data_IF_796256634935
#
_entry.id   IF_796256634935
#
_cell.length_a   1.000
_cell.length_b   1.000
_cell.length_c   1.000
_cell.angle_alpha   90.00
_cell.angle_beta   90.00
_cell.angle_gamma   90.00
#
_symmetry.space_group_name_H-M   'P 1'
#
loop_
_entity.id
_entity.type
_entity.pdbx_description
1 polymer ?
#
# COMPACT_ATOMS: atom_id res chain seq x y z
N UNK A 1 -30.22 67.10 0.76
CA UNK A 1 -29.58 66.55 1.59
C UNK A 1 -29.79 65.10 1.30
N UNK A 2 -28.67 64.01 0.24
CA UNK A 2 -28.61 62.64 -0.50
C UNK A 2 -27.46 61.89 0.39
N UNK A 3 -28.01 61.14 0.94
CA UNK A 3 -27.33 60.42 2.03
C UNK A 3 -26.68 58.75 0.50
N UNK A 4 -25.58 59.06 0.55
CA UNK A 4 -24.90 57.79 -0.13
C UNK A 4 -24.39 56.49 1.01
N UNK A 5 -25.29 55.96 0.71
CA UNK A 5 -25.09 54.61 1.29
C UNK A 5 -23.52 53.89 0.95
N UNK A 6 -22.59 53.56 1.33
CA UNK A 6 -21.36 52.77 1.19
C UNK A 6 -21.37 51.10 1.61
N UNK A 7 -21.96 50.43 0.40
CA UNK A 7 -22.15 48.75 1.16
C UNK A 7 -20.75 48.68 0.41
N UNK A 8 -19.60 48.15 1.79
CA UNK A 8 -18.61 47.68 1.58
C UNK A 8 -18.76 46.18 1.12
N UNK A 9 -18.39 45.36 0.41
CA UNK A 9 -18.45 44.06 -0.24
C UNK A 9 -17.31 43.37 0.63
N UNK A 10 -17.49 42.85 1.47
CA UNK A 10 -16.33 41.50 1.97
C UNK A 10 -16.46 40.34 1.44
N UNK A 11 -15.57 40.54 0.24
CA UNK A 11 -15.33 38.85 -0.42
C UNK A 11 -14.15 38.00 1.01
N UNK A 12 -15.17 37.04 1.32
CA UNK A 12 -14.52 35.73 2.15
C UNK A 12 -13.90 35.35 0.75
N UNK A 13 -12.69 35.09 0.71
CA UNK A 13 -11.58 34.48 0.31
C UNK A 13 -11.80 32.98 0.63
N UNK A 14 -12.49 31.97 0.14
CA UNK A 14 -12.43 30.20 0.19
C UNK A 14 -10.96 29.82 0.00
N UNK A 15 -10.80 29.32 1.11
CA UNK A 15 -9.57 28.82 0.73
C UNK A 15 -9.48 27.64 0.12
N UNK A 16 -8.63 27.68 -1.40
CA UNK A 16 -9.01 26.13 -1.54
C UNK A 16 -7.69 24.91 -1.58
N UNK A 17 -8.07 24.31 -0.62
CA UNK A 17 -7.68 23.37 0.17
C UNK A 17 -7.27 22.08 -1.09
N UNK A 18 -5.93 22.54 -1.63
CA UNK A 18 -5.19 21.65 -2.00
C UNK A 18 -5.10 20.05 -1.87
N UNK A 19 -5.79 19.14 -1.97
CA UNK A 19 -5.45 17.77 -1.42
C UNK A 19 -3.97 17.70 -1.67
N UNK A 20 -2.84 17.45 -0.43
CA UNK A 20 -1.41 17.76 -0.61
C UNK A 20 -1.33 15.92 -1.10
N UNK A 21 -0.54 15.98 -1.86
CA UNK A 21 -0.36 13.98 -2.22
C UNK A 21 0.08 13.96 -0.82
N UNK A 22 -0.93 12.40 -0.51
CA UNK A 22 -0.24 11.78 0.68
C UNK A 22 1.26 11.03 0.98
N UNK A 23 2.56 11.01 1.39
CA UNK A 23 3.36 10.79 1.01
C UNK A 23 3.22 9.26 2.10
N UNK A 24 3.15 8.22 1.39
CA UNK A 24 2.92 7.19 1.85
C UNK A 24 4.14 5.95 1.81
N UNK A 25 5.25 6.15 0.83
CA UNK A 25 6.12 5.53 0.85
C UNK A 25 7.30 6.70 1.92
N UNK A 26 8.52 5.70 2.81
CA UNK A 26 8.48 6.27 3.73
C UNK A 26 10.04 6.60 3.00
N UNK A 27 11.33 7.99 3.71
CA UNK A 27 12.40 7.69 2.91
C UNK A 27 13.30 6.10 2.95
N UNK A 28 14.03 6.42 1.90
CA UNK A 28 14.50 4.84 1.07
C UNK A 28 15.07 4.39 1.81
N UNK A 29 15.99 4.78 2.83
CA UNK A 29 17.02 4.33 3.64
C UNK A 29 16.17 3.46 4.90
N UNK A 30 14.87 3.63 5.02
CA UNK A 30 14.29 3.33 6.08
C UNK A 30 13.55 1.81 5.88
N UNK A 31 13.85 1.49 4.33
CA UNK A 31 13.18 0.03 4.31
C UNK A 31 13.94 -1.48 4.77
N UNK A 32 15.09 -1.17 4.75
CA UNK A 32 16.15 -2.09 5.39
C UNK A 32 15.44 -2.33 7.41
N UNK A 33 15.27 -1.12 7.59
CA UNK A 33 14.80 -1.07 8.96
C UNK A 33 13.68 -1.51 9.17
N UNK A 34 12.97 -1.15 7.93
CA UNK A 34 10.95 -1.52 8.54
C UNK A 34 10.90 -3.13 7.96
N UNK A 35 11.29 -3.39 7.19
CA UNK A 35 11.74 -4.92 6.92
C UNK A 35 11.97 -5.91 8.09
N UNK A 36 12.93 -5.60 8.61
CA UNK A 36 13.21 -5.96 9.98
C UNK A 36 12.54 -6.10 11.24
N UNK A 37 11.90 -4.68 10.87
CA UNK A 37 10.82 -4.76 12.30
C UNK A 37 9.32 -5.91 11.74
N UNK A 38 8.78 -5.36 10.25
CA UNK A 38 8.11 -6.18 10.07
C UNK A 38 7.95 -7.78 10.32
N UNK A 39 9.32 -8.20 9.93
CA UNK A 39 10.12 -9.72 10.35
C UNK A 39 9.81 -9.91 12.08
N UNK A 40 10.00 -9.09 13.07
CA UNK A 40 9.41 -9.03 14.37
C UNK A 40 7.97 -9.07 14.46
N UNK A 41 7.22 -8.28 13.92
CA UNK A 41 6.14 -7.99 14.33
C UNK A 41 5.38 -9.19 13.73
N UNK A 42 5.36 -9.69 12.57
CA UNK A 42 4.92 -10.45 11.83
C UNK A 42 5.38 -12.36 12.41
N UNK A 43 6.26 -12.60 12.48
CA UNK A 43 6.72 -13.79 13.93
C UNK A 43 6.30 -13.90 15.11
N UNK A 44 5.29 -12.93 15.42
CA UNK A 44 4.82 -12.57 16.47
C UNK A 44 3.42 -12.73 16.48
N UNK A 45 2.69 -11.84 15.58
CA UNK A 45 1.34 -11.80 15.46
C UNK A 45 0.92 -12.55 14.28
N UNK A 46 1.72 -14.19 13.94
CA UNK A 46 1.50 -14.68 12.72
C UNK A 46 0.90 -14.36 11.59
N UNK A 47 1.35 -12.90 11.47
CA UNK A 47 0.80 -12.37 9.92
C UNK A 47 1.74 -12.93 9.04
N UNK A 48 1.27 -12.68 7.41
CA UNK A 48 2.00 -12.48 6.37
C UNK A 48 2.92 -10.92 6.29
N UNK A 49 4.26 -10.94 5.61
CA UNK A 49 4.39 -9.51 5.18
C UNK A 49 4.11 -9.24 3.56
N UNK A 50 3.46 -8.20 3.42
CA UNK A 50 3.84 -8.04 2.27
C UNK A 50 4.73 -6.18 2.03
N UNK A 51 5.29 -6.46 0.94
CA UNK A 51 6.35 -6.04 0.10
C UNK A 51 5.52 -5.06 -0.36
N UNK A 52 5.82 -3.62 -0.89
CA UNK A 52 4.63 -3.03 -1.81
C UNK A 52 6.35 -2.11 -2.71
N UNK A 53 6.69 -2.02 -3.60
CA UNK A 53 7.41 -1.55 -4.35
C UNK A 53 7.18 -0.33 -4.68
N UNK A 54 7.08 0.85 -4.82
CA UNK A 54 7.24 2.03 -5.46
C UNK A 54 7.36 3.34 -4.92
N UNK A 55 6.63 4.63 -5.11
CA UNK A 55 7.22 5.62 -4.65
C UNK A 55 6.14 6.91 -4.55
N UNK A 56 6.27 7.80 -3.76
CA UNK A 56 5.13 9.05 -3.94
C UNK A 56 4.97 9.86 -4.86
N UNK A 57 5.74 9.23 -6.01
CA UNK A 57 5.62 10.41 -7.33
C UNK A 57 4.71 9.56 -8.10
N UNK A 58 4.44 7.67 -8.01
CA UNK A 58 3.57 7.04 -8.54
C UNK A 58 2.56 7.08 -8.34
N UNK A 59 1.58 7.58 -9.63
CA UNK A 59 -0.23 7.46 -9.10
C UNK A 59 -1.00 6.53 -9.18
N UNK A 60 -0.54 5.29 -9.61
CA UNK A 60 -1.09 4.08 -9.43
C UNK A 60 -1.00 3.11 -8.09
N UNK A 61 0.23 3.69 -7.49
CA UNK A 61 1.24 3.31 -6.26
C UNK A 61 0.25 4.04 -5.32
N UNK A 62 -0.39 5.50 -5.50
CA UNK A 62 -1.40 5.56 -4.45
C UNK A 62 -2.41 5.44 -4.70
N UNK A 63 -3.09 4.96 -5.68
CA UNK A 63 -4.62 3.95 -5.85
C UNK A 63 -4.31 2.67 -5.30
N UNK A 64 -3.18 2.27 -5.67
CA UNK A 64 -3.29 0.98 -4.87
C UNK A 64 -3.15 1.09 -3.25
N UNK A 65 -2.76 2.09 -2.64
CA UNK A 65 -2.81 2.66 -1.31
C UNK A 65 -4.27 2.62 -0.70
N UNK A 66 -4.70 3.63 -1.77
CA UNK A 66 -6.04 3.80 -1.37
C UNK A 66 -7.21 2.83 -1.25
N UNK A 67 -6.60 1.27 -2.23
CA UNK A 67 -7.77 0.51 -2.43
C UNK A 67 -7.01 -0.72 -1.08
N UNK A 68 -5.94 -0.83 -1.42
CA UNK A 68 -5.90 -1.67 0.77
C UNK A 68 -6.45 -1.14 1.63
N UNK A 69 -6.53 0.24 1.80
CA UNK A 69 -7.36 1.02 3.05
C UNK A 69 -8.68 1.18 3.20
N UNK A 70 -9.08 0.42 1.85
CA UNK A 70 -11.13 0.80 1.51
C UNK A 70 -11.46 0.07 2.57
N UNK A 71 -12.69 0.65 2.77
CA UNK A 71 -13.44 -0.54 4.00
C UNK A 71 -13.71 -2.02 3.59
N UNK A 72 -13.83 -2.50 2.53
CA UNK A 72 -13.26 -3.73 2.06
C UNK A 72 -12.48 -4.51 2.82
N UNK A 73 -10.98 -4.04 2.06
CA UNK A 73 -9.90 -4.63 2.13
C UNK A 73 -9.32 -4.21 3.80
N UNK A 74 -9.36 -2.91 4.42
CA UNK A 74 -8.56 -2.62 5.33
C UNK A 74 -8.38 -3.82 6.67
N UNK A 75 -9.63 -4.51 6.74
CA UNK A 75 -10.19 -5.38 7.70
C UNK A 75 -9.08 -6.62 7.52
N UNK A 76 -9.07 -7.02 6.08
CA UNK A 76 -8.68 -8.59 5.39
C UNK A 76 -6.45 -7.79 5.54
N UNK A 77 -6.27 -6.66 5.04
CA UNK A 77 -5.08 -6.42 5.52
C UNK A 77 -4.77 -6.30 6.54
N UNK A 78 -5.38 -5.15 7.80
CA UNK A 78 -4.59 -5.41 9.12
C UNK A 78 -4.65 -7.02 9.78
N UNK A 79 -5.63 -7.33 9.91
CA UNK A 79 -5.92 -9.09 10.23
C UNK A 79 -4.89 -10.15 9.90
N UNK A 80 -4.58 -9.71 8.56
CA UNK A 80 -3.43 -10.71 7.85
C UNK A 80 -2.10 -10.24 7.43
N UNK A 81 -1.79 -9.18 7.84
CA UNK A 81 -0.91 -8.99 6.84
C UNK A 81 0.26 -7.84 8.40
N UNK A 82 1.49 -7.63 7.42
CA UNK A 82 2.10 -6.26 7.82
C UNK A 82 2.51 -6.01 6.17
N UNK A 83 2.35 -4.58 6.36
CA UNK A 83 2.44 -3.91 5.43
C UNK A 83 3.64 -3.49 5.06
N UNK A 84 4.76 -3.15 4.24
CA UNK A 84 6.16 -2.38 4.44
C UNK A 84 5.77 -2.04 3.07
N UNK A 85 6.29 -0.71 3.09
CA UNK A 85 6.19 0.32 1.63
C UNK A 85 7.73 0.56 1.18
N UNK A 86 8.48 -0.29 0.43
CA UNK A 86 9.51 -0.38 -0.16
C UNK A 86 9.50 0.84 -1.24
N UNK A 87 10.19 2.08 -0.95
CA UNK A 87 10.59 3.24 -1.61
C UNK A 87 12.06 3.13 -2.21
N UNK A 88 11.38 3.21 -3.86
CA UNK A 88 12.45 3.03 -4.80
C UNK A 88 13.21 4.50 -5.69
N UNK A 89 12.91 5.55 -4.72
CA UNK A 89 13.11 6.32 -5.25
C UNK A 89 12.80 7.04 -7.06
N UNK A 90 13.60 7.16 -7.85
CA UNK A 90 12.92 7.66 -9.48
C UNK A 90 13.35 6.26 -9.98
N UNK A 91 13.41 4.69 -9.38
CA UNK A 91 13.64 3.59 -9.87
C UNK A 91 15.45 3.49 -10.16
N UNK A 92 15.62 4.40 -8.86
CA UNK A 92 17.35 3.81 -8.35
C UNK A 92 17.64 3.84 -7.06
N UNK A 93 17.20 3.52 -6.25
CA UNK A 93 17.38 3.64 -4.61
C UNK A 93 16.30 1.53 -4.55
N UNK A 94 17.64 1.35 -3.44
CA UNK A 94 16.12 -0.46 -3.15
C UNK A 94 16.33 -1.37 -3.81
N UNK A 95 16.68 -1.25 -5.42
CA UNK A 95 16.99 -2.19 -6.44
C UNK A 95 17.31 -3.80 -5.47
N UNK A 96 18.43 -3.67 -5.02
CA UNK A 96 18.82 -4.49 -3.82
C UNK A 96 18.03 -5.85 -3.18
N UNK A 97 16.71 -4.87 -2.64
CA UNK A 97 15.53 -5.08 -1.99
C UNK A 97 14.73 -6.04 -3.11
N UNK A 98 14.89 -5.37 -3.97
CA UNK A 98 13.69 -6.15 -5.12
C UNK A 98 14.64 -7.23 -6.11
N UNK A 99 15.83 -7.07 -5.51
CA UNK A 99 16.25 -8.12 -6.80
C UNK A 99 16.29 -9.60 -5.76
N UNK A 100 16.22 -9.13 -4.09
CA UNK A 100 16.33 -9.95 -3.18
C UNK A 100 15.17 -10.78 -3.38
N UNK A 101 14.11 -10.24 -3.40
CA UNK A 101 12.67 -10.55 -3.41
C UNK A 101 12.63 -11.22 -4.89
N UNK A 102 13.07 -11.04 -6.17
CA UNK A 102 12.83 -11.43 -7.34
C UNK A 102 11.16 -10.14 -7.68
N UNK A 103 11.13 -9.38 -7.07
CA UNK A 103 10.86 -8.50 -8.01
C UNK A 103 11.38 -7.83 -9.21
N UNK A 104 10.46 -7.52 -10.18
CA UNK A 104 11.24 -6.64 -11.39
C UNK A 104 10.41 -5.50 -11.26
N UNK A 105 10.85 -4.76 -10.66
CA UNK A 105 10.28 -3.09 -10.43
C UNK A 105 10.32 -2.65 -11.80
N UNK A 106 11.97 -2.69 -12.41
CA UNK A 106 12.14 -2.37 -14.29
C UNK A 106 10.76 -2.36 -14.67
N UNK A 107 9.79 -3.66 -14.63
CA UNK A 107 8.61 -3.53 -15.66
C UNK A 107 7.61 -2.68 -15.15
N UNK A 108 7.52 -1.87 -13.69
CA UNK A 108 6.88 -0.88 -13.30
C UNK A 108 6.45 -1.41 -12.23
N UNK A 109 5.91 -0.15 -11.47
CA UNK A 109 5.42 -0.13 -10.26
C UNK A 109 3.85 0.74 -10.18
N UNK A 110 3.00 0.30 -9.29
CA UNK A 110 3.46 -0.85 -7.98
C UNK A 110 3.47 -2.08 -8.63
N UNK A 111 4.65 -2.44 -7.25
CA UNK A 111 5.06 -4.29 -7.33
C UNK A 111 4.90 -5.01 -6.48
N UNK A 112 4.68 -5.86 -6.01
CA UNK A 112 4.20 -6.60 -4.68
C UNK A 112 5.26 -8.05 -4.14
N UNK A 113 5.54 -8.02 -3.13
CA UNK A 113 5.59 -9.55 -2.67
C UNK A 113 5.18 -10.08 -1.50
N UNK A 114 5.16 -11.28 -1.44
CA UNK A 114 4.45 -11.75 0.02
C UNK A 114 5.38 -12.52 0.55
N UNK A 115 5.30 -12.49 1.80
CA UNK A 115 6.72 -13.45 3.00
C UNK A 115 5.73 -13.61 4.03
N UNK A 116 6.34 -15.29 3.99
CA UNK A 116 5.45 -15.79 5.53
C UNK A 116 6.45 -15.07 6.98
N UNK A 117 5.06 -15.35 7.86
CA UNK A 117 5.82 -14.68 9.19
C UNK A 117 7.61 -15.20 10.02
N UNK A 118 8.06 -15.72 9.04
CA UNK A 118 9.41 -16.23 9.11
C UNK A 118 10.15 -15.88 8.15
N UNK A 119 9.49 -14.71 6.99
CA UNK A 119 10.69 -14.03 5.91
C UNK A 119 10.72 -14.78 4.79
N UNK A 120 9.90 -16.35 4.62
CA UNK A 120 10.40 -16.92 3.51
C UNK A 120 9.36 -16.49 2.33
N UNK A 121 9.94 -16.02 0.97
CA UNK A 121 8.85 -15.73 -0.23
C UNK A 121 8.33 -16.49 -0.83
N UNK A 122 7.04 -16.36 -0.57
CA UNK A 122 5.78 -16.89 -0.52
C UNK A 122 4.71 -16.51 -2.14
N UNK A 123 5.45 -14.92 -2.28
CA UNK A 123 4.70 -15.10 -4.00
C UNK A 123 5.55 -13.33 -4.38
N UNK A 124 5.91 -13.61 -5.10
CA UNK A 124 6.72 -12.19 -6.34
C UNK A 124 5.59 -12.14 -7.86
N UNK A 125 5.50 -10.64 -7.82
CA UNK A 125 5.46 -10.19 -8.45
C UNK A 125 6.05 -10.98 -10.00
N UNK A 126 5.72 -11.18 -11.17
CA UNK A 126 6.45 -11.40 -12.20
C UNK A 126 6.19 -10.26 -13.19
N UNK A 127 4.99 -9.85 -13.63
CA UNK A 127 4.68 -9.34 -14.79
C UNK A 127 4.35 -7.57 -13.90
N UNK A 128 3.39 -6.91 -14.65
CA UNK A 128 2.34 -5.92 -14.23
C UNK A 128 1.16 -5.80 -13.55
N UNK A 129 1.10 -6.79 -13.15
CA UNK A 129 0.03 -7.62 -12.27
C UNK A 129 -1.02 -5.92 -11.83
N UNK A 130 0.07 -4.96 -11.11
CA UNK A 130 -0.30 -3.85 -10.35
C UNK A 130 -0.13 -2.61 -11.13
N UNK A 131 0.88 -2.83 -12.30
CA UNK A 131 1.41 -1.36 -12.45
C UNK A 131 0.28 -0.30 -13.13
N UNK A 132 -1.10 -0.80 -13.35
CA UNK A 132 -2.31 -0.13 -13.72
C UNK A 132 -3.48 0.17 -13.22
N UNK A 133 -2.97 0.39 -11.63
CA UNK A 133 -4.18 0.40 -10.66
C UNK A 133 -5.28 1.37 -11.01
N UNK A 134 -5.00 2.27 -11.28
CA UNK A 134 -5.89 3.54 -12.04
C UNK A 134 -7.08 3.28 -13.04
N UNK A 135 -6.66 1.99 -13.54
CA UNK A 135 -7.67 1.07 -14.56
C UNK A 135 -8.08 0.12 -14.15
N UNK A 136 -7.92 -0.52 -12.82
CA UNK A 136 -8.79 -1.68 -12.25
C UNK A 136 -9.40 -1.30 -11.08
N UNK A 137 -10.16 -2.71 -10.62
CA UNK A 137 -11.09 -2.22 -9.84
C UNK A 137 -10.20 -2.72 -8.25
N UNK A 138 -11.22 -2.38 -7.77
CA UNK A 138 -10.76 -2.50 -6.37
C UNK A 138 -11.47 -3.98 -5.51
N UNK A 139 -11.73 -4.84 -6.13
CA UNK A 139 -11.67 -6.47 -6.33
C UNK A 139 -10.71 -7.10 -6.64
N UNK A 140 -9.34 -6.48 -7.50
CA UNK A 140 -8.48 -6.81 -7.54
C UNK A 140 -7.66 -7.16 -6.50
N UNK A 141 -7.45 -6.06 -5.50
CA UNK A 141 -6.90 -6.31 -4.52
C UNK A 141 -7.40 -7.13 -3.14
N UNK A 142 -8.56 -6.61 -3.61
CA UNK A 142 -9.37 -7.83 -2.65
C UNK A 142 -9.16 -9.57 -2.82
N UNK A 143 -9.17 -9.86 -4.04
CA UNK A 143 -8.74 -10.95 -4.28
C UNK A 143 -7.26 -11.29 -4.21
N UNK A 144 -6.29 -10.61 -4.58
CA UNK A 144 -5.15 -11.06 -4.15
C UNK A 144 -4.74 -11.16 -2.11
N UNK A 145 -5.16 -10.35 -1.30
CA UNK A 145 -5.52 -10.00 -0.18
C UNK A 145 -6.10 -12.11 0.52
N UNK A 146 -7.11 -11.93 -0.05
CA UNK A 146 -7.84 -13.49 -0.05
C UNK A 146 -6.78 -14.21 -0.27
N UNK A 147 -6.35 -14.47 -1.07
CA UNK A 147 -5.30 -15.30 -2.11
C UNK A 147 -4.27 -15.79 -1.19
N UNK A 148 -3.77 -14.45 -0.68
CA UNK A 148 -2.51 -14.79 0.20
C UNK A 148 -2.55 -14.71 1.52
N UNK A 149 -3.26 -14.26 2.39
CA UNK A 149 -3.47 -14.08 3.56
C UNK A 149 -3.01 -15.86 4.29
N UNK A 150 -2.77 -15.57 5.41
CA UNK A 150 -2.27 -16.74 6.39
C UNK A 150 -3.71 -18.09 6.40
N UNK A 151 -3.22 -19.37 6.13
CA UNK A 151 -4.37 -19.85 6.55
C UNK A 151 -4.40 -20.30 8.17
N UNK A 152 -5.35 -19.73 8.95
CA UNK A 152 -4.94 -20.23 10.05
C UNK A 152 -5.39 -22.06 10.33
N UNK A 153 -4.37 -22.81 10.77
CA UNK A 153 -4.42 -23.73 11.71
C UNK A 153 -5.77 -23.81 12.82
N UNK A 154 -6.95 -24.19 12.32
CA UNK A 154 -8.07 -24.48 13.12
C UNK A 154 -9.36 -24.38 12.29
N UNK A 155 -9.24 -23.91 11.08
CA UNK A 155 -10.79 -24.01 10.40
C UNK A 155 -10.59 -25.89 9.46
N UNK A 156 -10.55 -26.60 10.68
CA UNK A 156 -10.94 -27.78 9.92
C UNK A 156 -12.32 -27.86 9.07
N UNK A 157 -12.49 -28.21 8.25
CA UNK A 157 -13.37 -28.30 6.91
C UNK A 157 -15.07 -28.59 7.43
N UNK A 158 -15.39 -28.74 8.71
CA UNK A 158 -16.83 -29.48 9.32
C UNK A 158 -17.14 -27.68 10.19
N UNK A 159 -16.75 -26.96 10.21
CA UNK A 159 -17.66 -25.64 10.38
C UNK A 159 -17.48 -24.76 9.67
N UNK A 160 -18.62 -24.26 9.02
CA UNK A 160 -19.07 -23.37 7.95
C UNK A 160 -19.19 -21.92 8.64
N UNK A 161 -17.88 -21.70 9.40
CA UNK A 161 -18.68 -19.84 10.17
C UNK A 161 -17.10 -20.40 10.57
N UNK A 162 -16.08 -19.42 9.69
CA UNK A 162 -14.95 -19.14 10.06
C UNK A 162 -14.22 -17.65 9.29
#
# INVERSE_FOLDING_TARGET
VRLLTLVAGLALAIPTARSARQDIYPPPPQAKTDIAAALKAAAISHKRILLDFGGNWCGDCQVLDIYMHNAENRPILESNFVLVHINIGMMDVNLDIAQRYGVPVEKGVPAMAVLSENGKLMYSQKNKEFEAMRRMESSAVTQFLVQWKPVRQGCSAVMLNC
#
